data_IF_441535938745
#
_entry.id   IF_441535938745
#
_cell.length_a   1.000
_cell.length_b   1.000
_cell.length_c   1.000
_cell.angle_alpha   90.00
_cell.angle_beta   90.00
_cell.angle_gamma   90.00
#
_symmetry.space_group_name_H-M   'P 1'
#
loop_
_entity.id
_entity.type
_entity.pdbx_description
1 polymer ?
#
# COMPACT_ATOMS: atom_id res chain seq x y z
N UNK A 1 -15.49 -2.16 12.06
CA UNK A 1 -14.74 -2.57 10.82
C UNK A 1 -15.56 -3.69 10.55
N UNK A 2 -15.72 -3.37 9.18
CA UNK A 2 -16.64 -4.41 8.54
C UNK A 2 -15.07 -5.34 7.41
N UNK A 3 -15.05 -6.41 7.62
CA UNK A 3 -14.01 -7.12 6.82
C UNK A 3 -14.47 -8.05 5.54
N UNK A 4 -14.14 -8.01 4.66
CA UNK A 4 -14.19 -8.80 3.61
C UNK A 4 -13.26 -10.34 3.36
N UNK A 5 -13.84 -11.40 3.64
CA UNK A 5 -12.64 -12.47 3.10
C UNK A 5 -13.06 -13.42 1.86
N UNK A 6 -11.79 -14.10 1.08
CA UNK A 6 -12.12 -14.61 0.20
C UNK A 6 -11.10 -15.56 -0.05
N UNK A 7 -11.39 -16.95 -0.25
CA UNK A 7 -10.30 -17.39 -1.00
C UNK A 7 -10.27 -17.46 -2.80
N UNK A 8 -9.76 -16.74 -3.11
CA UNK A 8 -9.15 -17.23 -4.59
C UNK A 8 -8.14 -17.98 -4.70
N UNK A 9 -8.08 -17.66 -6.32
CA UNK A 9 -6.48 -19.15 -7.10
C UNK A 9 -5.24 -18.48 -6.43
N UNK A 10 -5.03 -18.90 -5.50
CA UNK A 10 -3.12 -18.09 -5.04
C UNK A 10 -3.47 -18.08 -3.47
N UNK A 11 -4.50 -18.03 -2.90
CA UNK A 11 -4.38 -17.37 -1.37
C UNK A 11 -5.56 -16.74 -1.09
N UNK A 12 -5.86 -16.51 0.37
CA UNK A 12 -6.68 -15.85 1.00
C UNK A 12 -6.55 -14.46 0.96
N UNK A 13 -7.82 -13.30 0.61
CA UNK A 13 -7.65 -12.32 0.51
C UNK A 13 -8.26 -11.87 1.22
N UNK A 14 -8.19 -10.86 2.46
CA UNK A 14 -8.55 -10.20 3.51
C UNK A 14 -8.87 -8.79 2.98
N UNK A 15 -9.70 -7.86 2.92
CA UNK A 15 -9.94 -6.61 2.74
C UNK A 15 -10.39 -6.17 4.55
N UNK A 16 -10.44 -4.61 4.67
CA UNK A 16 -10.87 -4.50 5.68
C UNK A 16 -11.04 -3.01 5.41
N UNK A 17 -12.32 -2.63 5.32
CA UNK A 17 -12.83 -0.94 5.32
C UNK A 17 -12.09 -0.41 6.88
N UNK A 18 -11.16 0.95 6.95
CA UNK A 18 -10.86 1.13 8.21
C UNK A 18 -11.42 2.70 8.55
N UNK A 19 -11.63 3.18 7.13
CA UNK A 19 -12.56 4.59 7.43
C UNK A 19 -12.93 4.72 5.72
N UNK A 20 -13.69 5.45 5.74
CA UNK A 20 -13.76 6.37 4.19
C UNK A 20 -12.56 6.47 3.45
N UNK A 21 -11.98 5.75 2.14
CA UNK A 21 -11.03 6.35 1.54
C UNK A 21 -10.23 4.98 2.47
N UNK A 22 -9.55 4.84 3.42
CA UNK A 22 -9.08 3.88 3.84
C UNK A 22 -8.86 2.77 4.04
N UNK A 23 -8.59 1.54 3.54
CA UNK A 23 -8.26 0.21 3.02
C UNK A 23 -7.21 -0.65 3.38
N UNK A 24 -7.58 -1.73 3.93
CA UNK A 24 -6.48 -2.43 4.28
C UNK A 24 -6.61 -3.89 3.46
N UNK A 25 -5.52 -4.09 2.61
CA UNK A 25 -5.65 -5.08 1.94
C UNK A 25 -4.85 -6.35 1.91
N UNK A 26 -4.60 -7.77 2.67
CA UNK A 26 -4.18 -8.85 2.96
C UNK A 26 -4.37 -9.53 1.78
N UNK A 27 -2.96 -10.11 1.26
CA UNK A 27 -3.07 -11.49 0.61
C UNK A 27 -2.02 -12.37 1.25
N UNK A 28 -2.77 -13.76 2.20
CA UNK A 28 -1.81 -14.70 2.43
C UNK A 28 -2.01 -16.15 1.84
N UNK A 29 -1.60 -16.76 1.55
CA UNK A 29 -1.04 -17.72 0.80
C UNK A 29 -0.38 -19.03 2.07
N UNK A 30 0.07 -19.13 2.83
CA UNK A 30 0.42 -19.94 3.84
C UNK A 30 -0.05 -19.35 5.30
N UNK A 31 -0.68 -20.69 5.87
CA UNK A 31 -1.48 -20.48 7.49
C UNK A 31 0.09 -19.97 8.36
N UNK A 32 1.16 -20.10 7.81
CA UNK A 32 2.26 -19.82 8.80
C UNK A 32 2.53 -18.31 8.70
N UNK A 33 2.01 -17.64 7.94
CA UNK A 33 2.61 -16.09 7.57
C UNK A 33 1.23 -15.45 8.78
N UNK A 34 1.97 -14.62 9.54
CA UNK A 34 1.58 -14.51 10.63
C UNK A 34 0.72 -13.08 10.20
N UNK A 35 0.36 -12.25 11.36
CA UNK A 35 0.11 -10.67 10.80
C UNK A 35 1.17 -10.03 10.95
N UNK A 36 1.29 -9.20 9.89
CA UNK A 36 2.28 -8.21 9.53
C UNK A 36 3.03 -7.19 10.75
N UNK A 37 4.33 -6.99 10.37
CA UNK A 37 5.21 -6.32 12.25
C UNK A 37 4.34 -5.09 12.39
N UNK A 38 3.85 -4.40 11.62
CA UNK A 38 3.63 -2.64 11.97
C UNK A 38 2.63 -2.66 12.68
N UNK A 39 1.36 -3.70 12.31
CA UNK A 39 0.38 -3.92 12.89
C UNK A 39 0.47 -4.63 14.61
N UNK A 40 1.00 -5.82 14.33
CA UNK A 40 1.44 -6.57 15.46
C UNK A 40 1.98 -6.12 16.46
N UNK A 41 2.59 -4.88 16.45
CA UNK A 41 3.46 -4.30 17.03
C UNK A 41 2.56 -2.79 17.89
N UNK A 42 1.45 -2.60 17.34
CA UNK A 42 0.65 -1.14 17.27
C UNK A 42 1.59 -0.33 16.65
N UNK A 43 2.29 -0.14 15.76
CA UNK A 43 2.71 1.27 14.84
C UNK A 43 2.14 1.80 14.25
N UNK A 44 1.14 0.90 13.27
CA UNK A 44 0.31 1.22 12.85
C UNK A 44 -1.13 1.15 13.16
N UNK A 45 -2.42 2.54 13.42
CA UNK A 45 -3.39 2.07 13.83
C UNK A 45 -4.51 1.36 12.26
N UNK A 46 -5.28 0.22 13.28
CA UNK A 46 -6.37 -0.22 12.85
C UNK A 46 -8.28 -0.18 12.92
N UNK A 47 -7.67 0.45 14.06
CA UNK A 47 -9.42 1.08 14.56
C UNK A 47 -9.12 2.27 14.72
N UNK A 48 -10.00 3.17 13.39
CA UNK A 48 -10.18 4.62 13.28
C UNK A 48 -10.93 4.97 13.75
N UNK A 49 -12.22 4.10 14.20
CA UNK A 49 -13.28 4.43 14.48
C UNK A 49 -14.33 3.64 13.43
N UNK A 50 -15.79 3.56 13.79
CA UNK A 50 -16.83 2.98 13.13
C UNK A 50 -16.74 3.62 11.68
N UNK A 51 -17.17 2.97 10.52
CA UNK A 51 -17.23 3.04 9.23
C UNK A 51 -18.40 2.61 9.22
N UNK A 52 -19.39 2.76 8.65
CA UNK A 52 -20.33 2.21 8.00
C UNK A 52 -19.69 1.92 6.39
N UNK A 53 -19.84 0.35 6.01
CA UNK A 53 -19.39 -0.19 4.90
C UNK A 53 -20.40 -1.45 4.50
N UNK A 54 -20.69 -1.41 3.65
CA UNK A 54 -21.42 -2.33 2.67
C UNK A 54 -20.90 -3.50 2.30
N UNK A 55 -20.99 -4.47 2.53
CA UNK A 55 -20.70 -6.25 1.97
C UNK A 55 -21.13 -5.95 0.20
N UNK A 56 -19.99 -6.27 -0.61
CA UNK A 56 -20.57 -6.46 -2.02
C UNK A 56 -20.03 -7.92 -2.23
N UNK A 57 -20.38 -8.24 -3.26
CA UNK A 57 -20.17 -9.70 -3.81
C UNK A 57 -18.89 -10.08 -3.60
N UNK A 58 -18.14 -9.09 -4.11
CA UNK A 58 -16.13 -9.27 -4.33
C UNK A 58 -15.60 -8.41 -3.53
N UNK A 59 -16.44 -7.60 -2.38
CA UNK A 59 -15.81 -6.66 -1.93
C UNK A 59 -16.53 -6.01 -1.19
N UNK A 60 -15.82 -4.70 -0.84
CA UNK A 60 -16.68 -3.49 0.08
C UNK A 60 -16.69 -2.46 -0.37
N UNK A 61 -17.98 -1.56 0.29
CA UNK A 61 -17.99 0.05 0.11
C UNK A 61 -18.19 0.71 1.67
N UNK A 62 -17.49 1.75 1.10
CA UNK A 62 -17.71 2.74 2.47
C UNK A 62 -17.37 3.98 1.94
N UNK A 63 -18.49 4.59 2.03
CA UNK A 63 -19.14 5.94 1.58
C UNK A 63 -18.95 5.80 0.05
N UNK A 64 -17.84 6.80 -0.47
CA UNK A 64 -18.07 6.79 -2.03
C UNK A 64 -17.36 6.15 -2.48
N UNK A 65 -16.27 5.67 -2.46
CA UNK A 65 -15.65 4.30 -1.92
C UNK A 65 -15.73 3.16 -2.13
N UNK A 66 -15.37 1.79 -3.13
CA UNK A 66 -15.06 0.19 -2.91
C UNK A 66 -13.97 0.06 -3.41
N UNK A 67 -14.08 -1.31 -2.91
CA UNK A 67 -12.87 -2.17 -3.53
C UNK A 67 -13.95 -3.32 -3.90
N UNK A 68 -13.08 -3.70 -4.95
CA UNK A 68 -13.43 -5.50 -5.48
C UNK A 68 -12.19 -6.28 -5.39
N UNK A 69 -12.17 -7.49 -5.51
CA UNK A 69 -11.15 -8.47 -5.70
C UNK A 69 -11.28 -9.29 -6.57
N UNK A 70 -10.94 -9.43 -7.79
CA UNK A 70 -11.26 -10.56 -8.73
C UNK A 70 -9.53 -11.20 -9.32
N UNK A 71 -9.75 -11.97 -9.69
CA UNK A 71 -8.21 -12.69 -10.52
C UNK A 71 -7.39 -12.16 -9.96
N UNK A 72 -6.93 -11.90 -8.51
CA UNK A 72 -5.47 -11.75 -7.87
C UNK A 72 -5.53 -10.16 -8.02
N UNK A 73 -6.55 -9.57 -7.96
CA UNK A 73 -6.53 -7.87 -8.05
C UNK A 73 -7.31 -7.45 -7.31
N UNK A 74 -6.69 -6.73 -6.30
CA UNK A 74 -7.68 -5.37 -5.67
C UNK A 74 -8.27 -4.15 -7.22
N UNK A 75 -9.57 -4.12 -7.05
CA UNK A 75 -9.65 -3.10 -8.16
C UNK A 75 -10.92 -2.02 -7.11
N UNK A 76 -9.70 -0.36 -6.74
CA UNK A 76 -10.34 -0.17 -5.88
C UNK A 76 -10.99 1.44 -6.88
N UNK A 77 -12.38 1.83 -6.92
CA UNK A 77 -12.87 2.73 -7.41
C UNK A 77 -13.15 3.98 -5.98
N UNK A 78 -12.81 5.07 -6.61
CA UNK A 78 -12.92 6.79 -6.16
C UNK A 78 -12.83 7.84 -6.42
N UNK A 79 -13.66 8.88 -6.17
CA UNK A 79 -13.84 9.73 -7.22
C UNK A 79 -13.61 10.11 -8.11
N UNK A 80 -14.22 9.93 -9.66
CA UNK A 80 -13.45 10.15 -10.49
C UNK A 80 -11.89 9.08 -11.00
N UNK A 81 -11.23 8.00 -10.22
CA UNK A 81 -10.13 7.57 -10.37
C UNK A 81 -10.14 5.88 -10.39
N UNK A 82 -9.89 5.45 -10.55
CA UNK A 82 -9.25 3.77 -10.36
C UNK A 82 -7.93 3.70 -10.02
N UNK A 83 -8.08 2.72 -8.60
CA UNK A 83 -6.22 2.16 -8.70
C UNK A 83 -6.35 0.85 -8.53
N UNK A 84 -5.16 -0.05 -9.21
CA UNK A 84 -5.49 -1.41 -9.22
C UNK A 84 -4.12 -1.71 -8.65
N UNK A 85 -4.45 -2.71 -7.51
CA UNK A 85 -3.87 -3.72 -6.88
C UNK A 85 -3.07 -5.35 -7.86
N UNK A 86 -2.50 -4.99 -8.57
CA UNK A 86 -2.38 -6.25 -9.45
C UNK A 86 -1.63 -7.36 -8.52
N UNK A 87 -1.44 -8.50 -8.18
CA UNK A 87 -0.70 -9.41 -6.98
C UNK A 87 -0.60 -10.84 -7.53
N UNK A 88 -1.57 -10.73 -8.92
CA UNK A 88 -1.33 -12.03 -9.99
C UNK A 88 0.33 -12.83 -10.03
N UNK A 89 1.25 -11.92 -10.44
CA UNK A 89 2.36 -12.57 -10.12
C UNK A 89 3.32 -12.76 -8.99
N UNK A 90 2.44 -12.62 -7.73
CA UNK A 90 2.77 -12.98 -6.63
C UNK A 90 1.91 -15.11 -6.79
N UNK A 91 2.10 -15.11 -7.57
CA UNK A 91 1.55 -16.87 -7.79
C UNK A 91 2.77 -17.51 -7.98
N UNK A 92 3.78 -17.09 -9.05
CA UNK A 92 4.76 -17.48 -9.53
C UNK A 92 5.54 -18.32 -8.60
N UNK A 93 6.21 -19.56 -9.09
CA UNK A 93 7.08 -20.73 -8.84
C UNK A 93 8.24 -19.63 -7.09
N UNK A 94 8.77 -17.94 -8.17
CA UNK A 94 9.94 -17.80 -7.32
C UNK A 94 9.21 -17.24 -5.81
N UNK A 95 7.97 -17.22 -5.66
CA UNK A 95 7.78 -16.69 -4.57
C UNK A 95 6.76 -17.57 -3.41
N UNK A 96 6.94 -19.07 -4.16
CA UNK A 96 6.12 -20.12 -3.62
C UNK A 96 6.80 -20.60 -1.95
N UNK A 97 7.31 -19.98 -1.49
CA UNK A 97 8.27 -19.68 0.08
C UNK A 97 8.10 -18.83 0.86
N UNK A 98 7.31 -18.02 0.57
CA UNK A 98 7.25 -16.29 0.59
C UNK A 98 7.43 -15.18 -0.17
N UNK A 99 7.71 -13.81 0.08
CA UNK A 99 7.42 -12.77 -0.48
C UNK A 99 6.29 -12.53 -1.15
N UNK A 100 6.12 -11.63 -2.27
CA UNK A 100 5.06 -11.10 -3.14
C UNK A 100 5.88 -10.17 -4.34
N UNK A 101 5.28 -10.35 -5.38
CA UNK A 101 4.86 -9.22 -6.44
C UNK A 101 3.91 -8.39 -6.82
N UNK A 102 3.57 -6.89 -6.44
CA UNK A 102 2.46 -6.09 -6.71
C UNK A 102 2.97 -4.98 -7.86
N UNK A 103 2.15 -5.22 -9.05
CA UNK A 103 2.33 -4.15 -10.02
C UNK A 103 0.64 -3.49 -9.47
N UNK A 104 1.36 -1.73 -10.04
CA UNK A 104 0.32 -0.67 -9.86
C UNK A 104 0.21 -0.42 -11.57
N UNK A 105 -0.59 -0.34 -12.20
CA UNK A 105 -1.05 0.13 -13.94
C UNK A 105 -0.72 2.10 -13.61
N UNK A 106 0.25 2.22 -14.09
CA UNK A 106 0.42 4.25 -14.14
C UNK A 106 0.27 4.86 -15.40
N UNK A 107 -1.15 6.01 -15.11
CA UNK A 107 -0.87 6.63 -16.41
C UNK A 107 0.71 7.75 -16.94
N UNK A 108 0.25 7.62 -18.41
CA UNK A 108 1.33 8.41 -18.74
C UNK A 108 1.86 9.41 -18.16
N UNK A 109 1.16 10.69 -17.52
CA UNK A 109 1.75 11.64 -16.50
C UNK A 109 1.68 11.69 -15.32
N UNK A 110 1.73 10.15 -15.05
CA UNK A 110 1.42 9.85 -13.39
C UNK A 110 2.55 10.14 -12.71
N UNK A 111 2.71 11.17 -11.71
CA UNK A 111 3.77 11.51 -10.91
C UNK A 111 3.64 10.79 -9.29
N UNK A 112 4.97 10.35 -8.82
CA UNK A 112 5.21 9.34 -7.78
C UNK A 112 5.88 10.27 -7.02
N UNK A 113 5.46 10.25 -5.53
CA UNK A 113 6.19 10.55 -4.58
C UNK A 113 6.41 9.78 -3.31
N UNK A 114 7.07 9.97 -2.56
CA UNK A 114 7.66 9.29 -0.75
C UNK A 114 8.65 8.66 -1.10
N UNK A 115 8.84 7.11 -0.36
CA UNK A 115 9.75 6.48 0.22
C UNK A 115 10.84 6.68 1.54
N UNK A 116 10.37 7.78 2.13
CA UNK A 116 11.14 8.40 3.31
C UNK A 116 12.27 9.03 2.55
N UNK A 117 13.30 8.43 3.54
CA UNK A 117 15.12 8.97 3.24
C UNK A 117 15.85 7.82 2.71
N UNK A 118 14.98 7.98 1.16
CA UNK A 118 15.44 6.76 0.67
C UNK A 118 16.52 7.30 -0.83
N UNK A 119 16.41 8.28 -0.74
CA UNK A 119 17.32 9.11 -2.42
C UNK A 119 17.36 10.39 -1.65
N UNK A 120 18.26 11.28 -2.18
CA UNK A 120 18.52 12.38 -2.06
C UNK A 120 18.90 13.08 -3.55
N UNK A 121 18.97 12.70 -4.98
CA UNK A 121 18.84 13.00 -5.82
C UNK A 121 17.85 13.42 -6.86
N UNK A 122 16.43 12.53 -5.90
CA UNK A 122 15.50 13.31 -6.66
C UNK A 122 14.11 13.21 -5.78
N UNK A 123 12.83 14.00 -5.73
CA UNK A 123 11.75 14.37 -5.12
C UNK A 123 10.79 13.23 -5.81
N UNK A 124 10.52 13.70 -7.09
CA UNK A 124 9.89 12.69 -7.95
C UNK A 124 10.66 11.57 -8.22
N UNK A 125 9.29 10.39 -7.93
CA UNK A 125 10.34 9.03 -8.25
C UNK A 125 9.70 7.80 -9.91
N UNK A 126 9.08 8.63 -10.65
CA UNK A 126 8.49 8.12 -11.99
C UNK A 126 9.84 8.05 -12.91
N UNK A 127 10.14 6.63 -13.00
CA UNK A 127 11.23 6.02 -14.08
C UNK A 127 12.53 6.35 -13.44
N UNK A 128 12.37 5.57 -12.39
CA UNK A 128 13.46 5.55 -11.00
C UNK A 128 13.02 4.16 -10.06
N UNK A 129 14.80 3.35 -9.55
CA UNK A 129 14.31 2.03 -8.39
C UNK A 129 14.86 3.20 -7.60
N UNK A 130 14.11 2.18 -6.39
CA UNK A 130 14.37 1.95 -4.63
C UNK A 130 14.53 1.34 -4.18
N UNK A 131 15.62 0.94 -3.61
CA UNK A 131 15.41 -0.71 -2.78
C UNK A 131 15.41 -0.19 -1.21
N UNK A 132 14.60 -0.16 -0.87
CA UNK A 132 14.22 0.08 0.77
C UNK A 132 14.53 -0.90 1.65
N UNK A 133 15.81 -0.44 2.29
CA UNK A 133 16.85 -1.17 2.41
C UNK A 133 17.48 -0.23 3.55
N UNK A 134 17.55 0.08 4.67
CA UNK A 134 18.41 0.82 5.61
C UNK A 134 19.84 0.90 5.44
N UNK A 135 20.56 1.77 4.81
CA UNK A 135 22.05 1.45 4.58
C UNK A 135 22.81 3.11 5.02
N UNK A 136 23.95 3.01 5.93
CA UNK A 136 24.67 4.18 5.86
C UNK A 136 25.34 5.10 4.88
N UNK A 137 24.91 6.14 4.91
CA UNK A 137 25.33 6.62 3.67
C UNK A 137 24.08 6.97 2.27
N UNK A 138 24.04 6.10 2.51
CA UNK A 138 22.77 5.92 1.03
C UNK A 138 21.37 6.28 1.36
N UNK A 139 20.71 5.54 2.31
CA UNK A 139 19.31 5.36 3.00
C UNK A 139 19.22 5.45 4.46
N UNK A 140 18.84 6.33 4.92
CA UNK A 140 18.69 6.70 6.39
C UNK A 140 17.44 6.08 7.08
N UNK A 141 16.17 6.78 6.54
CA UNK A 141 14.81 6.29 6.68
C UNK A 141 14.03 5.69 5.44
N UNK A 142 14.58 5.08 4.81
CA UNK A 142 13.63 4.60 3.97
C UNK A 142 11.98 4.28 4.61
N UNK A 143 10.97 4.74 4.12
CA UNK A 143 9.88 4.57 4.44
C UNK A 143 8.62 3.68 3.50
N UNK A 144 8.05 2.68 3.20
CA UNK A 144 7.14 1.47 2.07
C UNK A 144 6.24 2.65 1.95
N UNK A 145 6.44 3.89 1.66
CA UNK A 145 5.00 4.55 1.61
C UNK A 145 5.28 5.42 -0.08
N UNK A 146 4.23 5.13 -0.88
CA UNK A 146 4.57 5.41 -2.04
C UNK A 146 2.94 6.39 -2.28
N UNK A 147 3.18 7.92 -3.59
CA UNK A 147 1.95 8.75 -3.16
C UNK A 147 2.08 9.19 -4.50
N UNK A 148 0.68 9.41 -5.37
CA UNK A 148 0.53 9.55 -6.74
C UNK A 148 -0.05 10.91 -6.60
N UNK A 149 0.28 11.59 -7.49
CA UNK A 149 -0.48 13.30 -7.55
C UNK A 149 -1.71 12.71 -8.55
N UNK A 150 -2.28 11.92 -8.33
CA UNK A 150 -3.74 11.37 -8.69
C UNK A 150 -4.30 11.50 -7.43
N UNK A 151 -3.83 11.62 -6.39
CA UNK A 151 -4.78 11.46 -4.64
C UNK A 151 -4.61 9.88 -4.30
N UNK A 152 -4.24 9.12 -4.67
CA UNK A 152 -4.05 7.66 -3.67
C UNK A 152 -3.04 7.68 -3.35
N UNK A 153 -2.32 7.29 -2.47
CA UNK A 153 -1.39 6.53 -1.83
C UNK A 153 -0.86 5.04 -0.94
N UNK A 154 -0.06 4.33 -1.16
CA UNK A 154 -0.38 3.16 -0.26
C UNK A 154 1.44 2.95 0.39
N UNK A 155 0.80 2.65 1.53
CA UNK A 155 1.78 1.94 3.02
C UNK A 155 1.95 0.40 2.48
N UNK A 156 3.17 0.04 2.49
CA UNK A 156 3.78 -1.67 2.44
C UNK A 156 3.87 -1.95 3.78
N UNK A 157 2.96 -2.89 4.23
CA UNK A 157 3.50 -3.19 6.15
C UNK A 157 4.72 -4.39 5.54
N UNK A 158 5.58 -3.98 5.54
CA UNK A 158 7.04 -5.18 4.72
C UNK A 158 8.11 -4.54 5.68
N UNK A 159 8.43 -5.35 6.40
CA UNK A 159 10.06 -5.16 7.11
C UNK A 159 11.20 -6.01 6.66
N UNK A 160 10.77 -6.91 5.94
CA UNK A 160 11.66 -6.80 4.81
C UNK A 160 12.34 -6.25 4.18
N UNK A 161 13.96 -6.54 3.02
CA UNK A 161 14.33 -5.97 2.25
C UNK A 161 12.99 -5.82 1.07
N UNK A 162 13.00 -5.08 0.10
CA UNK A 162 12.33 -5.12 -0.90
C UNK A 162 12.25 -4.16 -1.76
N UNK A 163 12.26 -4.20 -3.17
CA UNK A 163 12.28 -3.39 -4.43
C UNK A 163 11.11 -2.21 -4.92
N UNK A 164 11.14 -1.29 -5.50
CA UNK A 164 10.17 -0.84 -6.21
C UNK A 164 10.69 0.06 -7.18
N UNK A 165 10.47 -0.61 -8.63
CA UNK A 165 10.48 0.08 -9.80
C UNK A 165 9.08 0.71 -9.99
N UNK A 166 9.47 1.89 -10.30
CA UNK A 166 8.80 3.34 -10.35
C UNK A 166 8.73 3.83 -11.73
N UNK A 167 8.23 2.57 -12.83
CA UNK A 167 8.06 3.06 -14.09
C UNK A 167 9.45 3.16 -15.06
N UNK A 168 10.36 2.52 -14.64
CA UNK A 168 12.17 2.51 -15.12
C UNK A 168 12.20 1.18 -16.05
N UNK A 169 11.51 -0.02 -15.37
CA UNK A 169 11.65 -0.98 -16.47
C UNK A 169 10.53 -0.78 -17.79
N UNK A 170 9.74 -0.75 -16.72
CA UNK A 170 8.11 -0.60 -17.70
C UNK A 170 7.41 0.90 -17.11
N UNK A 171 7.29 1.65 -18.52
CA UNK A 171 6.96 3.07 -18.21
C UNK A 171 5.51 2.89 -17.97
N UNK A 172 4.83 2.00 -18.30
CA UNK A 172 3.16 2.17 -17.38
C UNK A 172 2.75 1.49 -15.80
N UNK A 173 4.33 1.09 -15.27
CA UNK A 173 3.96 0.50 -13.97
C UNK A 173 5.01 0.81 -13.14
N UNK A 174 3.96 0.85 -11.75
CA UNK A 174 4.80 0.42 -10.66
C UNK A 174 4.73 -0.84 -10.21
N UNK A 175 6.56 -1.68 -9.97
CA UNK A 175 5.83 -2.84 -9.25
C UNK A 175 6.33 -2.75 -8.24
N UNK A 176 6.53 -3.38 -6.89
CA UNK A 176 6.78 -3.74 -5.77
C UNK A 176 7.50 -5.07 -5.66
N UNK A 177 8.72 -5.66 -5.14
CA UNK A 177 8.97 -7.00 -5.32
C UNK A 177 9.62 -7.10 -3.77
N UNK A 178 8.95 -8.19 -2.98
CA UNK A 178 9.78 -8.79 -2.07
C UNK A 178 9.99 -10.39 -1.96
N UNK A 179 10.98 -10.98 -1.35
CA UNK A 179 11.28 -11.98 -1.45
C UNK A 179 10.63 -12.67 -0.25
N UNK A 180 10.10 -12.21 0.83
CA UNK A 180 9.87 -12.34 1.83
C UNK A 180 8.52 -11.65 2.70
N UNK A 181 8.03 -11.95 3.18
CA UNK A 181 6.33 -11.19 4.04
C UNK A 181 5.53 -11.84 3.04
N UNK A 182 3.97 -11.14 3.11
CA UNK A 182 3.26 -11.05 2.43
C UNK A 182 2.74 -9.82 1.71
N UNK A 183 1.93 -10.02 0.91
CA UNK A 183 1.58 -8.45 0.64
C UNK A 183 0.08 -7.88 1.39
N UNK A 184 0.36 -7.08 2.02
CA UNK A 184 -0.44 -6.26 3.23
C UNK A 184 0.02 -4.78 2.95
N UNK A 185 -1.21 -4.05 2.66
CA UNK A 185 -1.09 -2.83 1.99
C UNK A 185 -2.30 -1.97 2.36
N UNK A 186 -1.87 -1.03 3.22
CA UNK A 186 -2.99 0.15 3.60
C UNK A 186 -3.19 0.97 2.33
N UNK A 187 -3.96 0.99 1.46
CA UNK A 187 -4.84 2.35 0.60
C UNK A 187 -5.33 3.76 0.72
N UNK A 188 -4.70 4.29 1.05
CA UNK A 188 -5.35 5.49 1.15
C UNK A 188 -6.05 6.55 -0.64
N UNK A 189 -7.06 6.77 -0.35
CA UNK A 189 -8.14 7.13 -1.70
C UNK A 189 -8.62 8.43 -0.74
N UNK A 190 -7.38 9.61 -1.83
CA UNK A 190 -8.18 10.90 -1.36
C UNK A 190 -8.72 11.70 -2.88
N UNK A 191 -8.90 13.08 -2.80
CA UNK A 191 -9.31 13.74 -3.76
C UNK A 191 -8.18 15.03 -4.44
N UNK A 192 -7.34 14.65 -3.24
CA UNK A 192 -5.95 14.77 -3.68
C UNK A 192 -4.71 14.55 -2.57
N UNK A 193 -3.69 15.02 -3.49
CA UNK A 193 -2.52 14.62 -2.66
C UNK A 193 -2.12 14.83 -1.00
N UNK A 194 -3.02 15.89 -0.67
CA UNK A 194 -2.94 16.19 0.86
C UNK A 194 -3.91 15.67 1.22
N UNK A 195 -4.94 15.36 0.83
CA UNK A 195 -6.08 14.74 1.48
C UNK A 195 -5.77 13.01 1.82
N UNK A 196 -4.73 12.41 0.54
CA UNK A 196 -4.64 10.89 0.60
C UNK A 196 -3.28 10.88 2.14
N UNK A 197 -2.85 11.78 1.79
CA UNK A 197 -1.54 12.08 3.06
C UNK A 197 -2.43 12.09 4.39
N UNK A 198 -3.34 13.04 4.58
CA UNK A 198 -4.30 13.35 5.77
C UNK A 198 -4.21 11.88 6.55
N UNK A 199 -5.18 11.10 5.62
CA UNK A 199 -5.24 9.81 5.30
C UNK A 199 -4.69 8.63 5.53
N UNK A 200 -3.33 9.03 5.27
CA UNK A 200 -2.11 8.16 5.90
C UNK A 200 -1.77 8.09 7.42
N UNK A 201 -1.66 9.71 8.37
CA UNK A 201 -1.19 9.90 9.02
C UNK A 201 -2.17 8.97 9.87
N UNK A 202 -3.87 9.13 9.68
CA UNK A 202 -4.55 8.64 10.84
C UNK A 202 -4.07 7.40 10.68
N UNK A 203 -3.38 6.32 10.11
CA UNK A 203 -2.79 4.79 9.73
C UNK A 203 -1.58 4.82 11.04
N UNK A 204 -0.65 5.58 9.93
CA UNK A 204 0.78 6.03 10.79
C UNK A 204 0.63 6.64 11.85
N UNK A 205 -0.18 7.85 12.63
CA UNK A 205 -0.02 8.02 13.70
C UNK A 205 0.64 9.90 12.76
N UNK A 206 -0.66 10.77 13.61
CA UNK A 206 -0.36 12.29 13.20
C UNK A 206 1.25 12.64 14.22
N UNK A 207 1.78 13.68 13.54
CA UNK A 207 2.88 14.41 14.10
C UNK A 207 2.43 15.11 15.03
N UNK A 208 3.30 15.00 16.11
CA UNK A 208 3.43 16.11 17.11
C UNK A 208 3.86 17.04 17.02
N UNK A 209 3.14 18.37 17.73
CA UNK A 209 3.91 19.57 17.93
C UNK A 209 4.81 19.61 18.93
N UNK A 210 6.29 20.17 18.27
CA UNK A 210 7.48 20.24 19.17
C UNK A 210 7.15 21.21 20.25
N UNK A 211 8.43 21.27 20.72
CA UNK A 211 8.38 22.63 21.74
C UNK A 211 9.19 23.63 20.78
N UNK A 212 8.92 24.67 21.44
CA UNK A 212 9.05 25.82 20.66
C UNK A 212 10.26 26.19 20.28
N UNK A 213 11.56 25.69 21.37
CA UNK A 213 13.10 25.20 20.98
C UNK A 213 13.13 24.47 19.80
N UNK A 214 12.93 23.81 19.36
CA UNK A 214 13.05 23.15 18.29
C UNK A 214 12.51 22.98 16.69
N UNK A 215 12.47 24.35 16.27
CA UNK A 215 11.98 25.45 15.32
C UNK A 215 13.14 26.61 15.06
#
# INVERSE_FOLDING_TARGET
METWKTQLAGGEWTVCALAEGIYRVILRRDARQRESMLTRYGIVQTDLGAVEATRLENGLRAGESRVEVEDGRAVFHSRGYSLVLDASATFQERYRYGGFCLRIPLDEDERLFGLGDETRDALMKRGREADLWQANVTSYGPVPYVMSAKGWSILLNVTYRHHYDLGKTDPDALRVESAQGMLDAYVFLGASMKDALDKYTRVSGRPVLLPKAAY
#
